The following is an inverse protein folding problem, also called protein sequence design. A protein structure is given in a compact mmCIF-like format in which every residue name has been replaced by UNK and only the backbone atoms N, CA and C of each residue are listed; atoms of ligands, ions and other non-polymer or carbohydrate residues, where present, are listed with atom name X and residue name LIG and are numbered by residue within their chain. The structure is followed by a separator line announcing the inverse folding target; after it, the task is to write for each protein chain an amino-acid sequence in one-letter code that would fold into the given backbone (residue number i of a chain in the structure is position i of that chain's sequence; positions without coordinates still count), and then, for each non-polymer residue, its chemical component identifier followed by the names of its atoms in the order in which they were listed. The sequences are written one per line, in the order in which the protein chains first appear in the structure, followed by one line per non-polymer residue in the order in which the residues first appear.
data_IF_369520524552
#
_entry.id   IF_369520524552
#
_cell.length_a   1.000
_cell.length_b   1.000
_cell.length_c   1.000
_cell.angle_alpha   90.00
_cell.angle_beta   90.00
_cell.angle_gamma   90.00
#
_symmetry.space_group_name_H-M   'P 1'
#
loop_
_entity.id
_entity.type
_entity.pdbx_description
1 polymer ?
#
# COMPACT_ATOMS: atom_id res chain seq x y z
N UNK A 1 -2.60 2.37 -50.77
CA UNK A 1 -2.31 3.56 -50.01
C UNK A 1 -3.72 3.12 -48.68
N UNK A 2 -4.83 3.19 -49.35
CA UNK A 2 -6.22 2.98 -48.33
C UNK A 2 -5.79 1.43 -47.43
N UNK A 3 -5.64 0.72 -47.40
CA UNK A 3 -5.23 -0.32 -46.78
C UNK A 3 -4.83 -0.19 -45.43
N UNK A 4 -3.85 0.68 -44.80
CA UNK A 4 -2.84 1.35 -44.08
C UNK A 4 -3.88 2.11 -42.95
N UNK A 5 -4.49 2.90 -43.15
CA UNK A 5 -5.72 3.91 -42.57
C UNK A 5 -6.53 3.42 -41.80
N UNK A 6 -7.29 2.21 -42.02
CA UNK A 6 -7.93 1.10 -41.14
C UNK A 6 -7.31 0.20 -39.97
N UNK A 7 -6.35 -0.44 -40.95
CA UNK A 7 -4.97 -0.59 -39.56
C UNK A 7 -5.04 -0.04 -38.44
N UNK A 8 -4.43 1.95 -39.01
CA UNK A 8 -3.91 2.21 -38.04
C UNK A 8 -4.81 2.35 -36.62
N UNK A 9 -6.09 2.65 -37.44
CA UNK A 9 -7.14 2.82 -36.37
C UNK A 9 -7.57 2.03 -35.52
N UNK A 10 -7.63 1.00 -35.93
CA UNK A 10 -7.94 -0.49 -35.35
C UNK A 10 -6.60 -0.45 -34.02
N UNK A 11 -5.39 -0.28 -34.08
CA UNK A 11 -4.10 -0.39 -33.79
C UNK A 11 -4.20 0.80 -32.72
N UNK A 12 -4.90 1.75 -33.30
CA UNK A 12 -4.83 2.90 -32.21
C UNK A 12 -5.79 2.67 -30.95
N UNK A 13 -7.28 2.15 -31.53
CA UNK A 13 -8.46 1.85 -30.85
C UNK A 13 -8.19 0.58 -29.62
N UNK A 14 -7.14 0.22 -30.03
CA UNK A 14 -6.73 -1.23 -29.04
C UNK A 14 -5.59 -0.70 -28.51
N UNK A 15 -4.57 -0.16 -28.76
CA UNK A 15 -3.72 0.65 -27.70
C UNK A 15 -4.73 1.83 -26.79
N UNK A 16 -5.81 2.41 -27.24
CA UNK A 16 -6.58 3.47 -26.56
C UNK A 16 -7.26 2.25 -25.40
N UNK A 17 -7.81 1.48 -25.46
CA UNK A 17 -8.75 0.57 -24.88
C UNK A 17 -7.66 -0.03 -23.48
N UNK A 18 -6.29 -0.19 -24.10
CA UNK A 18 -5.16 -0.96 -23.12
C UNK A 18 -5.16 -0.11 -22.05
N UNK A 19 -4.94 0.81 -22.21
CA UNK A 19 -4.48 2.03 -21.37
C UNK A 19 -5.31 2.33 -20.51
N UNK A 20 -6.35 2.83 -20.98
CA UNK A 20 -8.06 2.98 -19.89
C UNK A 20 -7.73 1.20 -18.67
N UNK A 21 -7.73 0.11 -19.14
CA UNK A 21 -7.58 -0.41 -18.39
C UNK A 21 -6.61 -0.57 -17.02
N UNK A 22 -5.69 -0.05 -17.53
CA UNK A 22 -4.42 0.25 -16.56
C UNK A 22 -4.63 1.48 -15.22
N UNK A 23 -6.02 2.17 -15.78
CA UNK A 23 -5.94 3.52 -14.79
C UNK A 23 -7.61 3.03 -14.10
N UNK A 24 -7.98 2.05 -14.49
CA UNK A 24 -9.69 1.83 -14.33
C UNK A 24 -9.40 1.72 -12.50
N UNK A 25 -10.01 2.35 -11.44
CA UNK A 25 -10.05 1.78 -10.61
C UNK A 25 -11.13 0.80 -10.65
N UNK A 26 -10.56 -0.37 -9.98
CA UNK A 26 -11.68 -2.15 -9.82
C UNK A 26 -12.20 -1.65 -8.90
N UNK A 27 -13.97 -1.69 -8.92
CA UNK A 27 -14.54 -1.66 -8.35
C UNK A 27 -14.76 -3.08 -7.28
N UNK A 28 -13.22 -3.41 -6.71
CA UNK A 28 -13.02 -4.48 -5.64
C UNK A 28 -12.84 -3.39 -4.17
N UNK A 29 -13.62 -3.84 -3.73
CA UNK A 29 -13.80 -2.86 -2.01
C UNK A 29 -12.00 -3.94 -1.84
N UNK A 30 -10.83 -3.01 -0.94
CA UNK A 30 -9.76 -3.97 -0.84
C UNK A 30 -8.69 -3.41 -1.82
N UNK A 31 -8.30 -2.62 -2.38
CA UNK A 31 -7.15 -2.22 -3.00
C UNK A 31 -6.40 -1.21 -2.03
N UNK A 32 -5.44 -1.60 -0.90
CA UNK A 32 -5.22 -0.04 -0.06
C UNK A 32 -4.67 0.42 -0.56
N UNK A 33 -5.14 1.90 -0.50
CA UNK A 33 -4.01 2.96 -1.40
C UNK A 33 -2.63 3.20 -0.97
N UNK A 34 -2.06 3.35 -1.72
CA UNK A 34 -0.68 3.77 -1.37
C UNK A 34 -0.33 4.38 -0.49
N UNK A 35 -1.44 5.34 0.11
CA UNK A 35 -1.40 6.58 1.22
C UNK A 35 -1.81 5.07 2.11
N UNK A 36 -2.54 4.04 2.23
CA UNK A 36 -3.02 3.52 3.67
C UNK A 36 -2.14 2.42 3.79
N UNK A 37 -1.14 1.95 2.41
CA UNK A 37 0.43 1.06 2.85
C UNK A 37 0.88 1.57 3.66
N UNK A 38 1.35 3.07 2.96
CA UNK A 38 2.30 3.68 3.64
C UNK A 38 2.24 3.59 5.75
N UNK A 39 0.70 3.81 5.74
CA UNK A 39 0.26 4.58 7.02
C UNK A 39 0.42 3.32 8.15
N UNK A 40 0.13 1.93 7.89
CA UNK A 40 0.06 0.90 7.99
C UNK A 40 1.38 0.69 8.18
N UNK A 41 2.79 0.72 7.43
CA UNK A 41 3.69 0.75 8.15
C UNK A 41 4.57 1.25 8.87
N UNK A 42 3.69 2.43 9.37
CA UNK A 42 4.66 3.58 10.20
C UNK A 42 4.97 3.04 11.54
N UNK A 43 6.04 3.20 12.20
CA UNK A 43 6.42 3.05 13.68
C UNK A 43 5.50 3.87 14.61
N UNK A 44 5.02 3.62 16.04
CA UNK A 44 4.45 4.15 16.56
C UNK A 44 5.34 5.83 17.27
N UNK A 45 6.43 5.68 17.19
CA UNK A 45 7.23 6.74 17.00
C UNK A 45 6.88 8.03 16.03
N UNK A 46 6.39 7.32 14.54
CA UNK A 46 6.40 8.28 13.46
C UNK A 46 5.20 8.84 13.74
N UNK A 47 4.23 8.08 14.34
CA UNK A 47 2.49 8.27 14.36
C UNK A 47 2.17 9.28 15.09
N UNK A 48 3.08 9.25 16.39
CA UNK A 48 3.17 10.30 17.55
C UNK A 48 3.62 11.61 16.97
N UNK A 49 4.37 12.01 16.04
CA UNK A 49 5.11 12.93 15.25
C UNK A 49 4.21 13.31 14.89
N UNK A 50 2.89 12.82 13.73
CA UNK A 50 1.88 13.57 13.01
C UNK A 50 1.11 13.66 13.78
N UNK A 51 0.63 13.32 15.29
CA UNK A 51 -0.45 13.39 15.83
C UNK A 51 -1.96 12.36 15.41
N UNK A 52 -1.20 11.16 14.63
CA UNK A 52 -2.45 10.01 14.62
C UNK A 52 -1.98 9.17 15.82
N UNK A 53 -3.23 7.99 16.22
CA UNK A 53 -3.61 7.02 16.76
C UNK A 53 -2.00 6.26 16.90
N UNK A 54 -2.03 5.33 18.37
CA UNK A 54 -0.91 4.68 18.41
C UNK A 54 -1.37 2.89 17.70
N UNK A 55 -0.92 2.41 17.49
CA UNK A 55 -1.10 1.14 16.99
C UNK A 55 -1.04 0.52 18.41
N UNK A 56 -2.13 -0.43 18.65
CA UNK A 56 -1.86 -1.10 20.06
C UNK A 56 -1.17 -2.16 19.12
N UNK A 57 -0.44 -3.03 20.53
CA UNK A 57 0.14 -3.93 20.04
C UNK A 57 -0.51 -5.36 19.85
N UNK A 58 -0.55 -6.02 19.18
CA UNK A 58 -0.90 -7.33 18.66
C UNK A 58 -1.26 -8.19 19.60
N UNK A 59 -0.20 -8.36 20.68
CA UNK A 59 0.03 -9.38 21.92
C UNK A 59 0.13 -8.60 23.59
N UNK A 60 -0.79 -8.62 24.04
CA UNK A 60 -0.84 -8.61 25.28
C UNK A 60 0.05 -9.25 25.92
N UNK A 61 1.13 -8.21 26.82
CA UNK A 61 2.16 -8.93 27.62
C UNK A 61 1.74 -10.20 27.83
N UNK A 62 2.46 -11.31 27.93
CA UNK A 62 1.78 -12.26 29.06
C UNK A 62 2.38 -12.63 30.32
N UNK A 63 1.79 -12.28 31.09
CA UNK A 63 2.07 -12.03 32.27
C UNK A 63 3.24 -13.32 33.19
N UNK A 64 2.74 -14.50 32.08
CA UNK A 64 4.00 -15.58 32.53
C UNK A 64 5.12 -15.35 31.68
N UNK A 65 5.88 -14.62 30.94
CA UNK A 65 7.16 -13.73 30.33
C UNK A 65 8.01 -13.53 31.46
N UNK A 66 7.48 -13.29 32.76
CA UNK A 66 8.29 -12.57 33.38
C UNK A 66 8.85 -11.02 32.97
N UNK A 67 9.84 -10.10 33.90
CA UNK A 67 10.17 -9.27 33.50
C UNK A 67 10.99 -9.07 32.29
N UNK A 68 10.82 -8.80 31.48
CA UNK A 68 11.64 -8.26 29.86
C UNK A 68 13.14 -8.09 30.41
N UNK A 69 14.64 -8.79 30.46
CA UNK A 69 15.65 -8.48 30.05
C UNK A 69 15.80 -6.80 29.84
N UNK A 70 16.73 -5.79 30.65
CA UNK A 70 16.79 -4.70 30.05
C UNK A 70 17.43 -5.26 28.88
N UNK A 71 17.26 -3.67 27.61
CA UNK A 71 18.32 -4.43 26.47
C UNK A 71 19.49 -4.30 27.04
N UNK A 72 20.80 -5.24 27.05
CA UNK A 72 22.14 -4.97 27.15
C UNK A 72 22.75 -4.01 26.84
N UNK A 73 23.11 -3.55 27.52
CA UNK A 73 23.70 -1.93 27.17
C UNK A 73 25.24 -2.52 26.90
N UNK A 74 25.35 -2.78 25.81
CA UNK A 74 27.16 -3.26 25.17
C UNK A 74 27.59 -1.80 25.09
N UNK A 75 28.64 -1.97 26.06
CA UNK A 75 29.54 -0.77 26.24
C UNK A 75 30.41 -0.16 25.19
#
# INVERSE_FOLDING_TARGET
MARLLPFLLILLAFALMICQAAGAPTPTDEEPSLVDRTEHNMSNAQRLRRGMPLRKPDHYFDARLGPRAEPSAVP
#
